data_IF_958271366777
#
_entry.id   IF_958271366777
#
_cell.length_a   1.000
_cell.length_b   1.000
_cell.length_c   1.000
_cell.angle_alpha   90.00
_cell.angle_beta   90.00
_cell.angle_gamma   90.00
#
_symmetry.space_group_name_H-M   'P 1'
#
loop_
_entity.id
_entity.type
_entity.pdbx_description
1 polymer ?
#
# COMPACT_ATOMS: atom_id res chain seq x y z
N UNK A 1 -6.86 17.92 -13.20
CA UNK A 1 -7.35 16.22 -13.56
C UNK A 1 -7.26 15.72 -12.16
N UNK A 2 -8.52 14.60 -12.68
CA UNK A 2 -8.88 13.73 -11.37
C UNK A 2 -9.00 12.27 -12.18
N UNK A 3 -7.88 11.61 -11.40
CA UNK A 3 -8.03 10.20 -11.68
C UNK A 3 -7.99 9.12 -10.94
N UNK A 4 -8.49 7.84 -10.95
CA UNK A 4 -9.15 6.68 -10.33
C UNK A 4 -8.38 5.67 -10.68
N UNK A 5 -8.12 5.03 -9.13
CA UNK A 5 -7.50 3.88 -9.17
C UNK A 5 -8.07 2.79 -8.69
N UNK A 6 -8.89 1.90 -8.77
CA UNK A 6 -9.83 0.86 -7.85
C UNK A 6 -8.37 -0.65 -8.26
N UNK A 7 -8.03 -1.18 -6.60
CA UNK A 7 -7.38 -1.73 -6.41
C UNK A 7 -7.79 -2.80 -5.94
N UNK A 8 -9.41 -2.36 -5.33
CA UNK A 8 -10.29 -3.70 -5.00
C UNK A 8 -11.85 -3.15 -4.96
N UNK A 9 -12.74 -3.48 -5.88
CA UNK A 9 -14.20 -4.01 -5.83
C UNK A 9 -15.03 -3.68 -4.34
N UNK A 10 -14.48 -4.70 -3.60
CA UNK A 10 -14.98 -4.95 -2.25
C UNK A 10 -14.42 -6.07 -1.37
N UNK A 11 -14.34 -5.20 -0.28
CA UNK A 11 -14.83 -4.15 0.40
C UNK A 11 -14.13 -3.28 -0.59
N UNK A 12 -14.41 -2.03 -0.79
CA UNK A 12 -14.10 -1.02 -1.73
C UNK A 12 -12.67 -0.31 -1.27
N UNK A 13 -11.62 -0.67 -2.11
CA UNK A 13 -9.90 0.46 -2.20
C UNK A 13 -9.92 0.65 -3.15
N UNK A 14 -9.47 1.96 -3.03
CA UNK A 14 -9.05 2.53 -4.60
C UNK A 14 -8.52 3.73 -4.15
N UNK A 15 -7.99 4.55 -4.95
CA UNK A 15 -7.03 5.90 -4.92
C UNK A 15 -7.30 6.44 -5.53
N UNK A 16 -7.33 7.80 -5.23
CA UNK A 16 -7.91 9.28 -6.12
C UNK A 16 -6.85 9.86 -6.23
N UNK A 17 -6.59 10.49 -7.28
CA UNK A 17 -5.89 11.27 -7.57
C UNK A 17 -6.45 12.32 -8.08
N UNK A 18 -5.43 13.66 -7.59
CA UNK A 18 -6.01 15.08 -7.76
C UNK A 18 -5.14 15.92 -7.80
N UNK A 19 -4.93 17.24 -8.48
CA UNK A 19 -3.82 18.01 -9.34
C UNK A 19 -2.74 18.32 -7.74
N UNK A 20 -3.05 18.01 -6.36
CA UNK A 20 -2.40 18.70 -5.54
C UNK A 20 -2.59 17.56 -4.58
N UNK A 21 -3.41 16.87 -4.51
CA UNK A 21 -3.35 15.58 -3.07
C UNK A 21 -3.96 14.49 -4.38
N UNK A 22 -3.89 13.47 -2.80
CA UNK A 22 -4.70 11.72 -3.65
C UNK A 22 -5.00 11.96 -2.24
N UNK A 23 -6.46 10.87 -2.42
CA UNK A 23 -7.46 10.40 -1.07
C UNK A 23 -6.76 8.72 -1.66
N UNK A 24 -7.08 8.05 -0.24
CA UNK A 24 -7.08 7.08 -0.34
C UNK A 24 -8.22 6.09 0.55
N UNK A 25 -9.40 5.34 -0.28
CA UNK A 25 -10.50 5.20 -0.05
C UNK A 25 -10.22 3.79 0.63
N UNK A 26 -10.41 3.33 1.62
CA UNK A 26 -10.76 1.89 2.73
C UNK A 26 -11.87 1.57 3.12
N UNK A 27 -12.66 0.84 2.37
CA UNK A 27 -13.92 0.60 3.30
C UNK A 27 -13.66 -0.45 4.21
N UNK A 28 -12.43 -1.27 4.40
CA UNK A 28 -12.70 -2.18 5.46
C UNK A 28 -11.97 -1.69 6.53
N UNK A 29 -10.97 -0.89 6.44
CA UNK A 29 -10.22 -0.34 7.51
C UNK A 29 -10.37 1.66 7.47
N UNK A 30 -11.30 1.72 7.67
CA UNK A 30 -11.31 3.46 7.42
C UNK A 30 -10.59 4.25 8.00
N UNK A 31 -9.75 3.96 9.00
CA UNK A 31 -8.86 4.64 9.56
C UNK A 31 -7.21 4.95 8.94
N UNK A 32 -7.14 3.66 8.05
CA UNK A 32 -6.28 3.98 7.22
C UNK A 32 -6.32 4.45 5.84
N UNK A 33 -7.61 4.93 5.53
CA UNK A 33 -7.99 5.63 4.88
C UNK A 33 -7.97 7.03 4.44
N UNK A 34 -7.86 8.45 3.94
CA UNK A 34 -7.73 9.59 4.40
C UNK A 34 -7.22 10.49 2.88
N UNK A 35 -7.06 11.89 3.03
CA UNK A 35 -6.45 12.52 2.51
C UNK A 35 -5.00 12.91 1.96
N UNK A 36 -4.20 13.08 1.24
CA UNK A 36 -2.74 13.40 1.64
C UNK A 36 -2.51 14.14 0.25
N UNK A 37 -1.85 14.99 0.89
CA UNK A 37 -1.06 16.41 -0.24
C UNK A 37 0.31 15.90 -0.77
N UNK A 38 0.66 16.05 -2.10
CA UNK A 38 1.77 15.59 -2.51
C UNK A 38 3.23 16.11 -2.34
N UNK A 39 2.66 17.31 -1.27
CA UNK A 39 3.87 18.28 -0.94
C UNK A 39 4.77 18.14 0.23
N UNK A 40 3.45 17.11 1.04
CA UNK A 40 4.33 16.71 2.67
C UNK A 40 4.16 15.34 2.33
N UNK A 41 4.66 15.05 1.27
CA UNK A 41 4.45 13.27 0.58
C UNK A 41 6.19 13.02 0.34
N UNK A 42 7.09 12.16 0.86
CA UNK A 42 8.68 12.04 0.80
C UNK A 42 9.07 10.91 0.45
N UNK A 43 7.97 9.88 0.80
CA UNK A 43 8.15 8.35 -0.13
C UNK A 43 6.89 7.70 -0.17
N UNK A 44 6.29 6.93 -1.28
CA UNK A 44 5.27 6.16 -1.09
C UNK A 44 5.66 4.62 -1.84
N UNK A 45 5.38 3.60 -0.99
CA UNK A 45 6.22 2.25 -1.68
C UNK A 45 5.32 1.22 -1.42
N UNK A 46 4.91 0.33 -2.24
CA UNK A 46 4.59 -0.98 -2.12
C UNK A 46 5.48 -1.85 -0.81
N UNK A 47 5.02 -2.56 -0.31
CA UNK A 47 5.76 -3.51 0.95
C UNK A 47 5.15 -4.93 0.77
N UNK A 48 5.70 -6.14 0.65
CA UNK A 48 5.40 -7.02 0.91
C UNK A 48 6.45 -7.58 2.49
N UNK A 49 5.14 -7.47 3.34
CA UNK A 49 5.48 -7.88 4.47
C UNK A 49 5.23 -9.67 5.00
N UNK A 50 6.16 -10.31 4.63
CA UNK A 50 5.67 -11.67 5.36
C UNK A 50 5.74 -11.75 7.02
N UNK A 51 4.56 -12.35 7.71
CA UNK A 51 3.86 -12.51 8.62
C UNK A 51 4.98 -13.50 9.64
N UNK A 52 6.32 -13.31 9.89
CA UNK A 52 6.51 -13.82 11.07
C UNK A 52 6.85 -15.49 10.39
N UNK A 53 8.29 -15.54 9.92
CA UNK A 53 9.14 -16.63 10.27
C UNK A 53 9.34 -17.62 11.57
N UNK A 54 9.35 -16.90 12.48
CA UNK A 54 9.88 -17.58 13.58
C UNK A 54 8.91 -18.77 14.43
N UNK A 55 7.51 -19.05 13.29
CA UNK A 55 7.38 -20.52 13.32
C UNK A 55 7.14 -21.06 12.30
N UNK A 56 7.72 -20.51 11.02
CA UNK A 56 7.94 -21.54 9.93
C UNK A 56 8.73 -22.66 9.82
N UNK A 57 9.79 -22.59 10.69
CA UNK A 57 10.67 -23.58 10.81
C UNK A 57 10.04 -24.92 11.98
N UNK A 58 9.19 -24.71 13.03
CA UNK A 58 8.78 -25.45 13.70
C UNK A 58 7.57 -25.84 13.43
N UNK A 59 7.05 -25.31 12.21
CA UNK A 59 5.79 -25.84 11.22
C UNK A 59 6.31 -27.08 9.90
N UNK A 60 7.51 -26.25 9.84
CA UNK A 60 8.23 -27.46 8.86
C UNK A 60 8.47 -28.60 9.61
N UNK A 61 9.20 -28.65 10.53
CA UNK A 61 9.28 -29.83 11.44
C UNK A 61 8.30 -30.73 11.98
N UNK A 62 7.16 -29.88 12.21
CA UNK A 62 5.48 -30.63 12.97
C UNK A 62 4.91 -31.71 11.16
N UNK A 63 5.33 -30.60 9.73
CA UNK A 63 4.89 -31.41 8.83
C UNK A 63 5.22 -32.47 8.32
N UNK A 64 6.41 -32.35 8.67
CA UNK A 64 7.17 -34.37 8.66
C UNK A 64 6.48 -35.15 9.20
N UNK A 65 5.77 -35.02 10.08
CA UNK A 65 4.84 -35.90 11.40
C UNK A 65 3.62 -35.58 11.12
N UNK A 66 3.13 -34.97 10.45
CA UNK A 66 1.82 -35.32 10.18
C UNK A 66 1.21 -34.91 8.84
N UNK A 67 0.37 -35.42 7.88
CA UNK A 67 0.19 -35.57 6.22
C UNK A 67 -0.51 -34.31 6.07
N UNK A 68 -1.07 -33.64 6.83
CA UNK A 68 -2.24 -32.86 6.54
C UNK A 68 -1.87 -30.95 6.83
N UNK A 69 -0.82 -30.67 6.94
CA UNK A 69 -0.44 -29.12 7.65
C UNK A 69 0.39 -28.44 6.48
N UNK A 70 -0.34 -28.33 5.22
CA UNK A 70 -0.32 -27.35 4.54
C UNK A 70 -1.08 -25.57 4.68
N UNK A 71 -0.27 -25.37 5.61
CA UNK A 71 -0.86 -23.66 6.34
C UNK A 71 -0.31 -22.71 5.02
N UNK A 72 -0.56 -22.68 4.34
CA UNK A 72 -0.29 -21.36 3.57
C UNK A 72 -0.04 -20.27 4.26
N UNK A 73 1.18 -19.40 4.12
CA UNK A 73 1.66 -18.58 4.88
C UNK A 73 0.79 -17.05 3.89
N UNK A 74 0.62 -16.72 5.02
CA UNK A 74 0.07 -15.09 5.08
C UNK A 74 0.65 -14.32 4.69
N UNK A 75 0.63 -13.66 3.85
CA UNK A 75 1.63 -12.01 3.15
C UNK A 75 0.62 -11.61 3.71
N UNK A 76 0.90 -10.60 4.43
CA UNK A 76 0.42 -8.89 4.88
C UNK A 76 1.18 -7.74 3.37
N UNK A 77 0.48 -7.36 2.70
CA UNK A 77 0.66 -6.63 1.80
C UNK A 77 0.52 -5.01 1.87
N UNK A 78 1.38 -4.33 2.20
CA UNK A 78 0.63 -2.71 2.71
C UNK A 78 1.39 -2.19 1.68
N UNK A 79 1.06 -0.72 1.80
CA UNK A 79 1.47 0.68 1.36
C UNK A 79 2.11 1.47 2.11
N UNK A 80 3.54 1.69 2.27
CA UNK A 80 4.49 2.48 3.54
C UNK A 80 4.27 3.58 2.58
N UNK A 81 3.92 4.96 2.96
CA UNK A 81 4.44 5.93 3.12
C UNK A 81 4.64 7.03 4.15
N UNK A 82 5.69 7.75 3.72
CA UNK A 82 6.41 8.80 4.51
C UNK A 82 5.32 10.05 4.22
N UNK A 83 4.58 10.59 5.28
CA UNK A 83 3.92 11.73 5.16
C UNK A 83 3.84 12.71 6.48
N UNK A 84 4.52 13.98 6.33
CA UNK A 84 4.64 15.00 7.44
C UNK A 84 5.59 14.38 8.48
N UNK A 85 6.48 14.08 7.74
CA UNK A 85 7.53 13.53 8.49
C UNK A 85 7.05 11.60 9.74
N UNK A 86 5.92 11.71 9.28
CA UNK A 86 5.40 10.42 10.06
C UNK A 86 5.11 9.39 9.14
N UNK A 87 5.46 8.31 9.42
CA UNK A 87 4.90 6.87 8.83
C UNK A 87 3.49 6.52 8.57
N UNK A 88 2.96 6.32 7.54
CA UNK A 88 1.49 5.88 7.49
C UNK A 88 1.71 4.43 6.84
N UNK A 89 0.85 3.64 6.99
CA UNK A 89 0.41 2.26 6.69
C UNK A 89 -0.53 2.17 6.11
N UNK A 90 -0.72 1.29 5.15
CA UNK A 90 -2.45 1.14 4.77
C UNK A 90 -2.38 -0.25 4.24
N UNK A 91 -3.28 -1.55 4.87
CA UNK A 91 -3.31 -2.26 4.81
C UNK A 91 -4.11 -3.13 3.21
N UNK A 92 -3.13 -3.45 2.41
CA UNK A 92 -4.05 -3.81 0.77
C UNK A 92 -3.95 -5.33 1.57
N UNK A 93 -5.04 -5.72 1.08
CA UNK A 93 -5.90 -7.58 1.23
C UNK A 93 -6.99 -7.79 0.02
N UNK A 94 -6.25 -9.07 -0.59
CA UNK A 94 -6.63 -9.43 -1.74
C UNK A 94 -6.69 -8.17 -2.87
N UNK A 95 -6.17 -7.30 -3.16
CA UNK A 95 -6.06 -6.00 -3.98
C UNK A 95 -4.84 -6.59 -5.98
N UNK A 96 -5.97 -5.63 -6.35
CA UNK A 96 -4.82 -5.91 -7.45
C UNK A 96 -3.47 -5.73 -7.78
N UNK A 97 -2.64 -5.95 -7.72
CA UNK A 97 -1.03 -5.32 -7.88
C UNK A 97 -0.69 -4.77 -9.01
N UNK A 98 -1.06 -4.78 -10.23
CA UNK A 98 -1.06 -4.08 -11.21
C UNK A 98 -1.54 -2.65 -10.54
N UNK A 99 -2.60 -2.49 -10.62
CA UNK A 99 -3.04 -1.34 -10.41
C UNK A 99 -2.38 -0.25 -9.17
N UNK A 100 -2.22 -1.28 -8.62
CA UNK A 100 -1.48 -0.39 -7.00
C UNK A 100 -0.46 0.24 -7.86
N UNK A 101 0.68 -0.96 -8.49
CA UNK A 101 2.35 -0.20 -8.92
C UNK A 101 1.71 1.01 -9.58
N UNK A 102 0.39 0.60 -10.70
CA UNK A 102 0.45 1.96 -11.58
C UNK A 102 -0.25 3.29 -11.03
N UNK A 103 -0.86 2.92 -9.84
CA UNK A 103 -1.32 3.95 -9.02
C UNK A 103 0.09 4.84 -8.30
N UNK A 104 0.75 3.71 -7.90
CA UNK A 104 2.34 4.38 -6.90
C UNK A 104 2.96 4.97 -7.88
N UNK A 105 3.16 4.70 -9.42
CA UNK A 105 3.65 5.24 -10.54
C UNK A 105 3.23 6.83 -10.55
N UNK A 106 2.12 7.19 -11.17
CA UNK A 106 1.02 8.11 -10.84
C UNK A 106 1.23 8.68 -9.81
N UNK A 107 1.43 8.64 -8.66
CA UNK A 107 1.86 9.32 -7.52
C UNK A 107 2.84 10.00 -7.65
N UNK A 108 4.43 9.13 -7.68
CA UNK A 108 5.60 9.46 -7.89
C UNK A 108 5.93 10.30 -8.95
N UNK A 109 5.30 10.39 -10.23
CA UNK A 109 5.16 11.56 -11.18
C UNK A 109 4.81 12.98 -10.72
N UNK A 110 3.85 12.59 -9.83
CA UNK A 110 2.83 14.02 -9.15
C UNK A 110 3.51 15.00 -8.24
N UNK A 111 4.62 13.79 -7.38
CA UNK A 111 4.80 14.58 -6.26
C UNK A 111 6.60 15.00 -7.02
N UNK A 112 6.99 14.64 -7.87
CA UNK A 112 8.15 15.28 -8.63
C UNK A 112 8.18 16.00 -9.64
N UNK A 113 6.93 16.06 -10.05
CA UNK A 113 6.74 17.54 -10.53
C UNK A 113 6.52 18.92 -10.27
N UNK A 114 6.04 18.07 -8.64
CA UNK A 114 5.47 19.37 -7.47
C UNK A 114 7.04 19.76 -6.75
N UNK A 115 7.64 18.84 -6.49
CA UNK A 115 9.29 19.38 -6.23
C UNK A 115 10.11 20.18 -6.90
N UNK A 116 10.19 19.34 -8.71
CA UNK A 116 10.76 20.63 -9.28
C UNK A 116 10.16 22.06 -9.22
N UNK A 117 8.26 21.98 -9.26
CA UNK A 117 7.92 23.39 -9.19
C UNK A 117 8.28 23.80 -8.25
N UNK A 118 8.58 23.79 -6.93
CA UNK A 118 9.11 24.40 -5.90
C UNK A 118 10.66 24.71 -5.48
N UNK A 119 11.64 24.71 -6.46
CA UNK A 119 12.92 25.01 -6.68
C UNK A 119 13.01 26.03 -7.87
N UNK A 120 11.73 26.04 -8.55
CA UNK A 120 11.96 27.05 -9.60
C UNK A 120 11.35 28.84 -9.01
N UNK A 121 10.71 28.91 -7.60
CA UNK A 121 10.47 30.10 -7.11
C UNK A 121 11.32 30.27 -6.15
#
# INVERSE_FOLDING_TARGET
MIKEFILKKSPLLKIVLRETEFEIINQQYKKEGGMFEYSKLYNIEFREESIDHSGSLMIFIMSLFLPKATRTAKFRERLIMNYDKKQKKVILFDFDKQETQDALKEIRKLMDKKYLQSQLR
#
